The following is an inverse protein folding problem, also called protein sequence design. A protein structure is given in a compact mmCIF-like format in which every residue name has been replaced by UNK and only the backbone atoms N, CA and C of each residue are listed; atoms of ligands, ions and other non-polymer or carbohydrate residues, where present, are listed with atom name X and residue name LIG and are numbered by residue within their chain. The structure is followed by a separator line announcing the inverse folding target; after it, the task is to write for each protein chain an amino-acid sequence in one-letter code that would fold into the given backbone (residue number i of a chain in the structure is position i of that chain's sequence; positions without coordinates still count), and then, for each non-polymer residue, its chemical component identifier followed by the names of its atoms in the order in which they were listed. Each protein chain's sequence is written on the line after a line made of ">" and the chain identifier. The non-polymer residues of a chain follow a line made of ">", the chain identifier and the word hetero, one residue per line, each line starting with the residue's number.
data_IF_676884278194
#
_entry.id   IF_676884278194
#
_cell.length_a   1.000
_cell.length_b   1.000
_cell.length_c   1.000
_cell.angle_alpha   90.00
_cell.angle_beta   90.00
_cell.angle_gamma   90.00
#
_symmetry.space_group_name_H-M   'P 1'
#
loop_
_entity.id
_entity.type
_entity.pdbx_description
1 polymer ?
#
# COMPACT_ATOMS: atom_id res chain seq x y z
N UNK A 1 7.37 22.98 -1.64
CA UNK A 1 6.29 22.50 -2.03
C UNK A 1 6.30 20.78 -1.80
N UNK A 2 5.10 20.49 -0.96
CA UNK A 2 5.79 18.59 -0.94
C UNK A 2 5.03 18.21 -1.99
N UNK A 3 6.03 17.18 -2.72
CA UNK A 3 5.86 16.53 -4.31
C UNK A 3 5.30 15.27 -4.00
N UNK A 4 4.93 14.54 -2.35
CA UNK A 4 4.83 13.64 -2.20
C UNK A 4 3.86 13.18 -1.24
N UNK A 5 2.81 12.20 -1.13
CA UNK A 5 1.64 12.09 -0.59
C UNK A 5 2.03 12.22 1.60
N UNK A 6 1.41 12.83 2.39
CA UNK A 6 1.73 12.48 3.64
C UNK A 6 1.58 11.38 3.83
N UNK A 7 2.65 10.81 5.05
CA UNK A 7 2.33 9.10 5.48
C UNK A 7 1.09 8.92 6.47
N UNK A 8 0.10 8.52 6.59
CA UNK A 8 -0.85 7.73 7.49
C UNK A 8 -0.48 7.32 8.74
N UNK A 9 -0.72 7.19 9.54
CA UNK A 9 -0.74 6.46 11.05
C UNK A 9 -2.52 5.81 11.61
N UNK A 10 -2.87 5.43 11.27
CA UNK A 10 -4.40 5.09 11.96
C UNK A 10 -3.85 3.34 11.77
N UNK A 11 -3.04 2.87 10.68
CA UNK A 11 -2.90 1.39 10.82
C UNK A 11 -1.13 1.33 11.10
N UNK A 12 -0.56 0.67 11.41
CA UNK A 12 0.60 -0.49 11.33
C UNK A 12 1.02 -0.51 10.47
N UNK A 13 2.25 0.11 9.70
CA UNK A 13 2.93 -0.47 8.55
C UNK A 13 3.84 -1.68 8.73
N UNK A 14 3.42 -2.99 8.56
CA UNK A 14 3.86 -4.37 8.18
C UNK A 14 3.78 -4.77 7.01
N UNK A 15 5.10 -4.48 6.58
CA UNK A 15 5.39 -4.91 5.03
C UNK A 15 5.52 -6.56 5.12
N UNK A 16 5.02 -7.25 4.09
CA UNK A 16 5.27 -8.76 4.60
C UNK A 16 7.00 -8.72 3.83
N UNK A 17 7.45 -10.33 4.93
CA UNK A 17 8.82 -10.33 4.43
C UNK A 17 9.00 -11.17 3.10
N UNK A 18 9.82 -11.30 2.54
CA UNK A 18 10.25 -12.26 0.92
C UNK A 18 11.76 -12.31 0.77
N UNK A 19 12.03 -13.29 0.53
CA UNK A 19 13.50 -13.95 0.12
C UNK A 19 13.99 -13.52 -1.11
N UNK A 20 14.52 -13.47 -1.51
CA UNK A 20 15.38 -13.14 -3.10
C UNK A 20 16.35 -13.61 -3.33
N UNK A 21 17.12 -13.63 -4.10
CA UNK A 21 18.56 -14.28 -4.57
C UNK A 21 19.13 -13.49 -5.62
N UNK A 22 20.40 -12.74 -5.33
CA UNK A 22 21.16 -12.29 -6.45
C UNK A 22 22.44 -13.27 -6.47
N UNK A 23 22.61 -13.15 -8.20
CA UNK A 23 23.40 -14.11 -8.18
C UNK A 23 24.76 -13.59 -9.10
N UNK A 24 25.68 -14.59 -9.21
CA UNK A 24 27.04 -13.97 -9.93
C UNK A 24 27.27 -15.28 -10.86
N UNK A 25 28.02 -15.44 -12.01
CA UNK A 25 28.04 -16.35 -12.79
C UNK A 25 29.62 -16.96 -12.35
N UNK A 26 30.58 -16.17 -11.62
CA UNK A 26 31.53 -16.95 -10.90
C UNK A 26 31.24 -17.08 -9.19
N UNK A 27 29.94 -16.65 -8.32
CA UNK A 27 30.10 -16.97 -7.18
C UNK A 27 28.73 -17.63 -6.44
N UNK A 28 27.79 -18.14 -7.66
CA UNK A 28 26.27 -18.61 -7.46
C UNK A 28 25.28 -17.63 -6.62
N UNK A 29 24.50 -17.49 -5.73
CA UNK A 29 23.60 -17.05 -5.50
C UNK A 29 23.63 -17.07 -3.72
N UNK A 30 23.05 -15.81 -3.73
CA UNK A 30 23.36 -15.43 -2.17
C UNK A 30 21.68 -15.03 -2.17
N UNK A 31 21.30 -15.40 -0.61
CA UNK A 31 20.03 -14.92 -0.08
C UNK A 31 19.49 -13.45 0.41
N UNK A 32 18.86 -12.85 0.07
CA UNK A 32 18.52 -11.57 0.63
C UNK A 32 17.40 -11.30 0.98
N UNK A 33 17.04 -10.90 2.26
CA UNK A 33 15.63 -10.54 2.85
C UNK A 33 15.22 -8.96 2.87
N UNK A 34 14.11 -9.68 1.77
CA UNK A 34 13.68 -8.20 1.52
C UNK A 34 12.11 -8.30 2.08
N UNK A 35 11.27 -7.31 1.13
CA UNK A 35 9.89 -6.74 1.47
C UNK A 35 8.94 -6.39 0.53
N UNK A 36 7.36 -6.75 0.40
CA UNK A 36 7.02 -6.45 -0.52
C UNK A 36 6.29 -4.83 0.17
N UNK A 37 5.85 -3.84 -1.03
CA UNK A 37 5.13 -2.87 -0.41
C UNK A 37 4.00 -2.84 -1.67
N UNK A 38 2.76 -3.05 -1.47
CA UNK A 38 1.56 -2.39 -2.48
C UNK A 38 2.09 -0.78 -2.76
N UNK A 39 1.16 -1.07 -3.95
CA UNK A 39 1.44 -0.19 -4.87
C UNK A 39 0.50 1.53 -4.14
N UNK A 40 0.39 2.31 -4.17
CA UNK A 40 0.10 3.49 -3.61
C UNK A 40 -1.42 3.73 -3.93
N UNK A 41 -2.11 3.45 -5.02
CA UNK A 41 -3.47 3.34 -5.72
C UNK A 41 -4.62 2.35 -4.59
N UNK A 42 -4.04 1.13 -4.33
CA UNK A 42 -4.51 0.43 -3.29
C UNK A 42 -5.03 0.74 -1.69
N UNK A 43 -3.71 1.69 -1.43
CA UNK A 43 -3.84 2.28 -0.19
C UNK A 43 -5.06 3.30 0.28
N UNK A 44 -5.37 3.30 1.56
CA UNK A 44 -6.69 4.08 1.73
C UNK A 44 -5.69 5.55 1.92
N UNK A 45 -6.48 6.05 1.33
CA UNK A 45 -6.29 7.81 1.12
C UNK A 45 -7.16 8.14 2.02
N UNK A 46 -6.91 9.18 2.75
CA UNK A 46 -7.83 10.42 4.08
C UNK A 46 -7.22 11.61 4.04
N UNK A 47 -7.87 12.33 4.89
CA UNK A 47 -7.44 13.51 5.34
C UNK A 47 -6.25 13.18 6.55
N UNK A 48 -5.43 13.97 6.91
CA UNK A 48 -4.09 13.54 7.26
C UNK A 48 -4.54 14.00 9.08
N UNK A 49 -4.41 13.09 9.66
CA UNK A 49 -4.70 13.12 11.39
C UNK A 49 -6.34 12.59 11.45
N UNK A 50 -6.97 12.24 10.42
CA UNK A 50 -8.86 12.22 10.65
C UNK A 50 -8.53 10.63 9.83
N UNK A 51 -10.32 10.49 10.07
CA UNK A 51 -10.61 8.86 8.72
C UNK A 51 -11.66 9.83 7.77
N UNK A 52 -11.49 10.84 7.56
CA UNK A 52 -12.45 11.58 6.69
C UNK A 52 -11.79 11.23 5.12
N UNK A 53 -12.25 10.68 4.15
CA UNK A 53 -11.63 10.26 3.32
C UNK A 53 -11.39 11.14 1.83
N UNK A 54 -10.19 11.65 1.11
CA UNK A 54 -10.10 11.98 0.45
C UNK A 54 -10.28 11.36 -0.90
N UNK A 55 -10.31 10.44 -0.89
CA UNK A 55 -10.76 9.74 -2.17
C UNK A 55 -11.59 8.20 -1.63
N UNK A 56 -12.67 8.46 -2.79
CA UNK A 56 -13.60 6.81 -2.20
C UNK A 56 -14.28 6.53 -3.31
N UNK A 57 -14.10 5.52 -3.94
CA UNK A 57 -14.44 4.86 -5.33
C UNK A 57 -14.25 5.13 -6.21
N UNK A 58 -14.44 6.31 -6.81
CA UNK A 58 -13.52 6.83 -8.36
C UNK A 58 -13.31 8.41 -8.48
N UNK A 59 -13.72 8.42 -7.21
CA UNK A 59 -14.16 10.23 -7.06
C UNK A 59 -13.01 10.87 -5.96
N UNK A 60 -12.27 12.02 -5.83
CA UNK A 60 -11.57 12.53 -5.07
C UNK A 60 -12.93 13.94 -4.34
N UNK A 61 -12.74 14.37 -3.07
CA UNK A 61 -13.33 14.94 -2.07
C UNK A 61 -12.52 16.33 -2.72
N UNK A 62 -13.53 17.17 -3.05
CA UNK A 62 -13.23 18.78 -4.30
C UNK A 62 -13.00 19.69 -2.35
N UNK A 63 -12.96 19.29 -1.52
CA UNK A 63 -13.19 20.42 -0.35
C UNK A 63 -11.62 20.32 0.35
N UNK A 64 -11.47 18.83 0.29
CA UNK A 64 -9.79 18.86 0.04
C UNK A 64 -8.55 18.48 -0.62
N UNK A 65 -9.40 18.21 -1.82
CA UNK A 65 -8.68 18.53 -2.79
C UNK A 65 -9.11 18.80 -4.17
N UNK A 66 -8.69 20.29 -4.05
CA UNK A 66 -8.99 21.20 -5.19
C UNK A 66 -8.22 21.69 -6.49
N UNK A 67 -7.03 20.90 -5.60
CA UNK A 67 -5.87 21.05 -6.95
C UNK A 67 -5.28 19.92 -5.97
N UNK A 68 -3.79 19.69 -7.17
CA UNK A 68 -3.40 18.29 -6.56
C UNK A 68 -2.47 18.93 -5.18
N UNK A 69 -1.84 20.27 -5.27
CA UNK A 69 -0.63 20.47 -3.83
C UNK A 69 -1.46 20.56 -2.98
N UNK A 70 -2.62 21.13 -2.63
CA UNK A 70 -3.40 20.98 -1.56
C UNK A 70 -3.86 20.02 -1.24
N UNK A 71 -4.30 19.09 -2.29
CA UNK A 71 -4.53 17.34 -1.64
C UNK A 71 -3.47 16.58 -1.45
N UNK A 72 -2.20 16.62 -2.22
CA UNK A 72 -0.88 15.96 -1.21
C UNK A 72 -0.72 17.00 0.33
N UNK A 73 -0.95 17.93 0.60
CA UNK A 73 -0.72 18.77 1.91
C UNK A 73 -1.89 17.95 2.92
N UNK A 74 -3.25 17.89 2.55
CA UNK A 74 -4.32 17.72 3.05
C UNK A 74 -4.54 16.22 3.09
N UNK A 75 -4.03 15.51 2.84
CA UNK A 75 -4.25 13.94 2.82
C UNK A 75 -2.81 13.10 2.47
N UNK A 76 -3.42 11.75 3.34
CA UNK A 76 -1.92 11.22 3.80
C UNK A 76 -2.54 9.59 3.04
N UNK A 77 -1.75 8.53 3.00
CA UNK A 77 -1.51 7.02 2.44
C UNK A 77 -1.25 6.68 3.79
N UNK A 78 -2.40 5.45 4.09
CA UNK A 78 -2.45 4.76 5.64
C UNK A 78 -1.97 3.40 4.80
N UNK A 79 -0.88 2.71 5.91
CA UNK A 79 -0.41 1.45 5.65
C UNK A 79 -1.96 0.08 5.27
N UNK A 80 -1.25 -0.57 4.92
CA UNK A 80 -2.73 -2.10 4.25
C UNK A 80 -2.06 -3.22 5.24
N UNK A 81 -3.66 -3.50 5.51
CA UNK A 81 -3.76 -4.73 6.20
C UNK A 81 -3.60 -5.65 4.54
N UNK A 82 -2.47 -6.23 4.30
CA UNK A 82 -2.01 -7.05 3.18
C UNK A 82 -3.05 -8.67 2.91
N UNK A 83 -3.09 -9.14 4.06
CA UNK A 83 -3.48 -10.15 3.56
C UNK A 83 -4.92 -10.49 3.73
N UNK A 84 -5.57 -9.73 4.72
CA UNK A 84 -6.87 -9.39 5.24
C UNK A 84 -7.80 -8.74 4.20
N UNK A 85 -7.24 -7.58 3.54
CA UNK A 85 -7.59 -6.35 2.59
C UNK A 85 -7.68 -7.17 1.28
N UNK A 86 -6.28 -6.93 1.55
CA UNK A 86 -5.90 -7.12 -0.18
C UNK A 86 -5.41 -8.85 -0.37
N UNK A 87 -5.58 -9.67 0.17
CA UNK A 87 -5.31 -11.16 -0.10
C UNK A 87 -3.85 -11.84 -0.45
N UNK A 88 -2.66 -10.89 -0.17
CA UNK A 88 -1.22 -10.59 -0.49
C UNK A 88 -0.66 -11.61 0.63
N UNK A 89 0.26 -12.80 0.76
CA UNK A 89 0.45 -13.41 2.03
C UNK A 89 2.11 -13.79 1.45
N UNK A 90 3.32 -13.83 2.26
CA UNK A 90 4.67 -14.29 1.72
C UNK A 90 4.80 -15.62 2.25
N UNK A 91 5.87 -16.79 1.94
CA UNK A 91 6.49 -17.60 2.41
C UNK A 91 7.82 -18.30 2.09
N UNK A 92 8.49 -17.31 2.50
CA UNK A 92 10.06 -17.67 1.97
C UNK A 92 10.03 -16.94 1.05
N UNK A 93 10.65 -17.21 -0.06
CA UNK A 93 10.64 -17.20 -1.59
C UNK A 93 9.13 -16.64 -2.67
N UNK A 94 8.17 -17.07 -2.18
CA UNK A 94 6.78 -17.02 -2.46
C UNK A 94 5.89 -15.90 -2.06
N UNK A 95 5.29 -15.11 -2.98
CA UNK A 95 4.36 -14.69 -3.13
C UNK A 95 3.06 -14.87 -3.62
N UNK A 96 1.82 -15.10 -2.74
CA UNK A 96 0.44 -15.20 -3.04
C UNK A 96 -0.32 -13.76 -3.55
N UNK A 97 -0.97 -13.61 -4.44
CA UNK A 97 -1.96 -12.44 -4.42
C UNK A 97 -2.75 -12.84 -5.09
N UNK A 98 -4.30 -12.50 -4.36
CA UNK A 98 -5.20 -13.34 -4.52
C UNK A 98 -6.70 -12.50 -5.50
N UNK A 99 -6.86 -12.85 -6.51
CA UNK A 99 -7.31 -11.58 -7.50
C UNK A 99 -8.64 -11.00 -6.91
N UNK A 100 -9.32 -11.49 -5.96
CA UNK A 100 -10.65 -10.78 -5.35
C UNK A 100 -11.09 -11.33 -4.02
N UNK A 101 -10.42 -10.48 -3.24
CA UNK A 101 -10.60 -10.62 -1.38
C UNK A 101 -11.62 -9.65 -1.10
N UNK A 102 -12.83 -10.73 -0.52
CA UNK A 102 -13.89 -9.68 0.34
C UNK A 102 -13.60 -9.84 1.68
N UNK A 103 -13.16 -8.46 2.06
CA UNK A 103 -13.52 -7.83 3.63
C UNK A 103 -15.06 -7.20 4.19
N UNK A 104 -14.95 -7.53 5.40
CA UNK A 104 -16.06 -6.77 6.24
C UNK A 104 -16.79 -5.80 5.54
N UNK A 105 -16.04 -4.97 4.95
CA UNK A 105 -16.62 -3.35 4.67
C UNK A 105 -16.34 -3.34 3.09
N UNK A 106 -15.77 -3.85 2.67
CA UNK A 106 -15.39 -3.71 0.82
C UNK A 106 -14.91 -5.01 0.21
N UNK A 107 -14.61 -5.18 -0.73
CA UNK A 107 -14.15 -5.61 -1.77
C UNK A 107 -12.66 -5.64 -2.26
N UNK A 108 -11.89 -5.78 -2.47
CA UNK A 108 -10.75 -5.61 -2.67
C UNK A 108 -10.42 -6.32 -4.43
N UNK A 109 -10.09 -6.05 -5.47
CA UNK A 109 -9.89 -6.51 -7.00
C UNK A 109 -8.21 -6.34 -7.64
N UNK A 110 -7.73 -7.37 -7.41
CA UNK A 110 -6.20 -7.19 -8.43
C UNK A 110 -5.52 -6.57 -6.66
N UNK A 111 -3.96 -5.74 -6.67
CA UNK A 111 -3.33 -5.71 -5.49
C UNK A 111 -2.07 -4.64 -6.51
#
# INVERSE_FOLDING_TARGET
>A
AAVAQQPGHQQGNVRPPITTQTCTTSGGCTTQNNYIQLDANWMWTHKVNDYHNCFTGNAWDTTLCPDPDTCAQNCALDAADYEATYGISTSGDAVRLNFVTKGQYATNVGS
#
